data_IF_538747738961
#
_entry.id   IF_538747738961
#
_cell.length_a   1.000
_cell.length_b   1.000
_cell.length_c   1.000
_cell.angle_alpha   90.00
_cell.angle_beta   90.00
_cell.angle_gamma   90.00
#
_symmetry.space_group_name_H-M   'P 1'
#
loop_
_entity.id
_entity.type
_entity.pdbx_description
1 polymer ?
#
# COMPACT_ATOMS: atom_id res chain seq x y z
N UNK A 1 -11.78 -58.10 -42.29
CA UNK A 1 -12.09 -57.56 -40.86
C UNK A 1 -11.91 -55.96 -41.00
N UNK A 2 -12.59 -54.90 -41.07
CA UNK A 2 -13.00 -54.39 -39.57
C UNK A 2 -11.73 -53.29 -39.25
N UNK A 3 -11.61 -52.01 -40.15
CA UNK A 3 -11.79 -50.78 -39.11
C UNK A 3 -10.91 -50.06 -38.87
N UNK A 4 -10.27 -49.19 -38.89
CA UNK A 4 -11.11 -47.79 -37.66
C UNK A 4 -10.00 -46.16 -38.05
N UNK A 5 -11.32 -45.37 -38.80
CA UNK A 5 -10.38 -44.34 -39.37
C UNK A 5 -9.55 -43.26 -38.04
N UNK A 6 -8.96 -42.74 -38.03
CA UNK A 6 -8.22 -41.87 -37.11
C UNK A 6 -8.15 -40.53 -37.71
N UNK A 7 -8.88 -39.10 -38.03
CA UNK A 7 -9.14 -37.82 -38.19
C UNK A 7 -7.88 -37.36 -36.64
N UNK A 8 -6.82 -36.86 -37.29
CA UNK A 8 -6.22 -36.29 -36.37
C UNK A 8 -6.27 -34.91 -36.31
N UNK A 9 -7.55 -34.25 -35.16
CA UNK A 9 -7.52 -32.98 -35.58
C UNK A 9 -6.73 -32.39 -34.43
N UNK A 10 -5.95 -31.60 -35.65
CA UNK A 10 -4.99 -30.63 -33.91
C UNK A 10 -5.79 -29.27 -33.93
N UNK A 11 -6.53 -29.45 -32.58
CA UNK A 11 -6.79 -28.34 -32.09
C UNK A 11 -6.03 -27.31 -31.24
N UNK A 12 -5.19 -26.56 -32.22
CA UNK A 12 -4.59 -25.39 -31.57
C UNK A 12 -5.29 -24.36 -30.42
N UNK A 13 -5.11 -25.01 -29.54
CA UNK A 13 -5.54 -24.20 -28.24
C UNK A 13 -4.96 -22.70 -28.18
N UNK A 14 -5.37 -22.02 -28.38
CA UNK A 14 -4.99 -19.79 -28.44
C UNK A 14 -5.48 -19.97 -27.13
N UNK A 15 -4.10 -20.10 -26.51
CA UNK A 15 -4.02 -19.53 -25.07
C UNK A 15 -3.82 -18.53 -24.79
N UNK A 16 -5.08 -17.67 -24.57
CA UNK A 16 -5.16 -16.09 -24.83
C UNK A 16 -4.08 -15.86 -23.22
N UNK A 17 -3.30 -14.94 -23.25
CA UNK A 17 -2.77 -14.06 -22.73
C UNK A 17 -3.74 -13.19 -22.36
N UNK A 18 -4.98 -13.62 -21.34
CA UNK A 18 -4.92 -12.60 -20.11
C UNK A 18 -4.44 -12.38 -19.05
N UNK A 19 -3.20 -11.34 -19.58
CA UNK A 19 -2.12 -10.89 -18.61
C UNK A 19 -3.44 -10.33 -17.62
N UNK A 20 -3.75 -10.47 -16.48
CA UNK A 20 -4.53 -10.07 -15.47
C UNK A 20 -4.05 -8.30 -15.57
N UNK A 21 -4.58 -7.22 -16.01
CA UNK A 21 -4.56 -6.02 -15.44
C UNK A 21 -4.65 -6.47 -13.90
N UNK A 22 -2.95 -6.12 -13.65
CA UNK A 22 -3.29 -6.07 -11.69
C UNK A 22 -3.63 -4.63 -11.54
N UNK A 23 -4.96 -4.74 -10.58
CA UNK A 23 -6.22 -4.14 -10.23
C UNK A 23 -4.91 -2.87 -10.23
N UNK A 24 -5.40 -1.27 -10.76
CA UNK A 24 -4.74 -0.55 -10.15
C UNK A 24 -5.94 -0.55 -8.61
N UNK A 25 -5.11 0.00 -7.61
CA UNK A 25 -5.62 0.29 -6.38
C UNK A 25 -6.85 1.73 -6.83
N UNK A 26 -7.76 1.56 -6.81
CA UNK A 26 -8.24 3.05 -7.56
C UNK A 26 -8.43 3.54 -5.77
N UNK A 27 -7.90 4.92 -5.57
CA UNK A 27 -8.32 5.34 -4.28
C UNK A 27 -9.62 5.57 -3.77
N UNK A 28 -10.64 5.38 -2.80
CA UNK A 28 -11.57 5.23 -2.40
C UNK A 28 -11.88 6.57 -2.07
N UNK A 29 -12.45 7.08 -2.81
CA UNK A 29 -13.08 8.88 -3.08
C UNK A 29 -14.21 8.92 -2.33
N UNK A 30 -15.12 7.92 -1.61
CA UNK A 30 -16.05 8.27 -1.16
C UNK A 30 -15.92 7.87 0.45
N UNK A 31 -16.45 8.30 1.56
CA UNK A 31 -16.84 7.85 2.95
C UNK A 31 -17.85 7.22 2.71
N UNK A 32 -18.51 6.81 4.55
CA UNK A 32 -19.33 6.02 4.47
C UNK A 32 -20.77 6.89 4.60
N UNK A 33 -21.87 6.31 4.39
CA UNK A 33 -22.92 6.95 3.79
C UNK A 33 -23.28 7.81 4.81
N UNK A 34 -23.39 9.77 4.27
CA UNK A 34 -23.61 10.75 4.97
C UNK A 34 -22.16 11.76 4.76
N UNK A 35 -21.08 10.96 4.72
CA UNK A 35 -19.46 11.72 4.82
C UNK A 35 -19.27 11.94 2.92
N UNK A 36 -18.83 13.17 3.05
CA UNK A 36 -18.40 13.76 2.00
C UNK A 36 -17.46 12.92 1.09
N UNK A 37 -17.12 13.56 -0.28
CA UNK A 37 -16.24 13.23 -1.03
C UNK A 37 -14.62 13.60 -1.35
N UNK A 38 -13.76 12.93 -0.87
CA UNK A 38 -11.95 12.75 -0.67
C UNK A 38 -11.77 12.94 -2.14
N UNK A 39 -11.75 14.08 -2.79
CA UNK A 39 -10.90 14.90 -4.23
C UNK A 39 -9.76 14.69 -3.93
N UNK A 40 -9.32 14.66 -2.94
CA UNK A 40 -7.53 15.22 -3.08
C UNK A 40 -6.58 14.89 -2.38
N UNK A 41 -6.09 13.86 -3.64
CA UNK A 41 -5.55 12.78 -2.83
C UNK A 41 -3.58 12.76 -2.93
N UNK A 42 -3.06 12.17 -2.58
CA UNK A 42 -1.31 11.63 -2.85
C UNK A 42 -1.27 10.14 -2.60
N UNK A 43 -0.66 9.33 -3.41
CA UNK A 43 -0.79 7.59 -3.49
C UNK A 43 0.70 7.29 -3.66
N UNK A 44 1.20 6.68 -2.57
CA UNK A 44 2.76 6.11 -3.03
C UNK A 44 2.55 4.54 -2.47
N UNK A 45 3.72 3.89 -3.66
CA UNK A 45 3.98 2.33 -3.40
C UNK A 45 4.63 1.81 -2.51
N UNK A 46 3.98 1.04 -1.32
CA UNK A 46 5.26 0.77 -0.66
C UNK A 46 5.71 -0.88 -1.40
N UNK A 47 7.24 -0.61 -1.14
CA UNK A 47 7.84 -1.71 -1.73
C UNK A 47 8.71 -2.58 -1.02
N UNK A 48 8.76 -4.11 -1.03
CA UNK A 48 9.59 -4.76 -0.46
C UNK A 48 10.74 -5.07 -0.06
N UNK A 49 10.97 -4.94 0.98
CA UNK A 49 12.25 -4.94 1.73
C UNK A 49 13.18 -6.55 1.25
N UNK A 50 12.34 -7.57 1.67
CA UNK A 50 12.74 -8.83 1.19
C UNK A 50 11.19 -9.55 -0.15
N UNK A 51 12.15 -9.12 -1.01
CA UNK A 51 11.37 -9.99 -2.42
C UNK A 51 11.44 -11.41 -2.54
N UNK A 52 12.26 -12.35 -1.82
CA UNK A 52 12.94 -13.81 -1.94
C UNK A 52 12.20 -14.45 -0.70
N UNK A 53 11.52 -13.45 0.38
CA UNK A 53 10.81 -13.90 1.53
C UNK A 53 9.68 -13.78 1.08
N UNK A 54 8.75 -13.22 2.26
CA UNK A 54 6.49 -13.20 2.17
C UNK A 54 6.86 -11.51 0.88
N UNK A 55 7.96 -10.90 0.26
CA UNK A 55 7.60 -10.40 -0.45
C UNK A 55 6.32 -9.38 -0.12
N UNK A 56 6.28 -8.65 0.64
CA UNK A 56 5.57 -7.52 1.29
C UNK A 56 5.29 -6.32 0.05
N UNK A 57 4.51 -6.10 0.21
CA UNK A 57 4.31 -5.13 -1.13
C UNK A 57 3.16 -4.25 -0.82
N UNK A 58 2.40 -3.27 -1.18
CA UNK A 58 1.72 -2.34 -1.24
C UNK A 58 1.45 -1.21 -1.68
N UNK A 59 0.69 -0.18 -1.20
CA UNK A 59 -0.02 1.28 -1.56
C UNK A 59 -0.19 1.65 -0.14
N UNK A 60 0.11 3.06 0.13
CA UNK A 60 -0.51 4.23 0.94
C UNK A 60 -0.61 5.44 0.04
N UNK A 61 -2.19 5.96 1.13
CA UNK A 61 -2.59 6.68 0.66
C UNK A 61 -3.06 7.79 1.09
N UNK A 62 -2.89 9.37 1.08
CA UNK A 62 -2.95 10.35 2.03
C UNK A 62 -4.73 11.12 1.53
N UNK A 63 -5.04 11.56 2.12
CA UNK A 63 -6.52 11.93 1.51
C UNK A 63 -6.44 13.15 2.55
N UNK A 64 -6.55 14.58 1.34
CA UNK A 64 -7.52 15.77 2.42
C UNK A 64 -8.12 15.87 2.61
N UNK A 65 -8.92 16.32 3.93
CA UNK A 65 -10.32 16.40 4.37
C UNK A 65 -10.35 17.88 4.13
N UNK A 66 -12.39 17.99 4.20
CA UNK A 66 -12.70 19.67 4.27
C UNK A 66 -12.55 20.18 4.79
N UNK A 67 -11.89 19.13 6.15
CA UNK A 67 -11.34 19.99 7.75
C UNK A 67 -9.62 20.42 7.62
N UNK A 68 -8.87 20.13 6.54
CA UNK A 68 -7.60 20.27 6.48
C UNK A 68 -6.78 19.27 7.26
N UNK A 69 -7.72 18.07 7.52
CA UNK A 69 -7.02 16.94 8.77
C UNK A 69 -6.46 16.11 7.18
N UNK A 70 -5.50 15.18 7.43
CA UNK A 70 -4.84 13.85 6.40
C UNK A 70 -5.97 12.55 7.02
N UNK A 71 -6.46 11.90 6.22
CA UNK A 71 -6.64 10.49 6.24
C UNK A 71 -5.93 9.90 5.24
N UNK A 72 -5.29 8.66 6.64
CA UNK A 72 -3.82 7.64 5.89
C UNK A 72 -4.84 6.62 5.57
N UNK A 73 -4.89 5.86 4.48
CA UNK A 73 -4.99 4.41 4.58
C UNK A 73 -3.68 3.99 3.84
N UNK A 74 -3.91 2.48 4.31
CA UNK A 74 -2.85 1.08 3.87
C UNK A 74 -3.59 0.46 3.49
N UNK A 75 -2.89 -0.60 2.19
CA UNK A 75 -3.52 -1.40 1.61
C UNK A 75 -1.68 -2.20 1.37
N UNK A 76 -1.44 -3.59 2.50
CA UNK A 76 -0.40 -4.36 2.27
C UNK A 76 -1.15 -5.65 1.78
N UNK A 77 -0.35 -6.48 0.62
CA UNK A 77 0.00 -7.65 0.28
C UNK A 77 1.22 -8.81 0.55
N UNK A 78 0.67 -9.99 0.71
CA UNK A 78 1.44 -10.69 1.26
C UNK A 78 2.12 -10.84 2.49
N UNK A 79 0.91 -9.84 3.57
CA UNK A 79 0.98 -10.05 4.78
C UNK A 79 1.17 -11.25 5.20
N UNK A 80 1.57 -11.61 7.01
CA UNK A 80 1.26 -12.97 7.58
C UNK A 80 0.35 -12.86 8.46
N UNK A 81 -0.53 -13.60 7.96
CA UNK A 81 -1.66 -13.97 8.83
C UNK A 81 -1.60 -13.73 10.55
N UNK A 82 -2.57 -13.13 10.78
CA UNK A 82 -2.19 -13.08 12.41
C UNK A 82 -1.07 -12.36 12.91
N UNK A 83 -0.02 -11.61 12.28
CA UNK A 83 0.69 -10.81 12.69
C UNK A 83 0.48 -9.13 12.95
N UNK A 84 0.72 -8.12 13.78
CA UNK A 84 0.47 -7.25 13.29
C UNK A 84 1.62 -6.40 13.34
N UNK A 85 1.67 -5.52 11.92
CA UNK A 85 2.90 -5.10 11.64
C UNK A 85 2.73 -3.14 12.02
N UNK A 86 3.94 -2.78 12.98
CA UNK A 86 4.35 -1.10 13.13
C UNK A 86 4.15 -0.77 11.57
N UNK A 87 3.69 0.75 11.29
CA UNK A 87 4.13 1.34 10.26
C UNK A 87 4.60 2.77 11.17
N UNK A 88 5.73 3.58 11.07
CA UNK A 88 5.97 4.83 11.16
C UNK A 88 6.20 5.67 9.95
N UNK A 89 6.24 6.97 10.06
CA UNK A 89 6.66 7.47 9.17
C UNK A 89 7.70 8.27 9.75
N UNK A 90 8.96 8.24 8.81
CA UNK A 90 10.56 8.54 9.70
C UNK A 90 11.26 9.69 8.68
N UNK A 91 11.60 10.37 9.42
CA UNK A 91 12.71 11.41 8.31
C UNK A 91 14.03 10.80 7.90
N UNK A 92 14.12 11.26 7.30
CA UNK A 92 15.23 11.17 5.94
C UNK A 92 14.74 10.19 4.43
N UNK A 93 15.43 9.75 3.77
CA UNK A 93 15.07 8.22 3.01
C UNK A 93 15.10 7.47 3.36
N UNK A 94 14.67 6.00 2.98
CA UNK A 94 14.24 5.19 3.13
C UNK A 94 15.94 4.41 2.89
N UNK A 95 16.21 3.46 3.49
CA UNK A 95 17.42 2.43 3.92
C UNK A 95 18.16 3.95 4.97
N UNK A 96 17.95 4.41 5.10
CA UNK A 96 18.99 5.23 6.09
C UNK A 96 18.82 5.16 7.56
N UNK A 97 19.69 5.08 8.40
CA UNK A 97 19.51 4.51 9.87
C UNK A 97 18.86 5.33 10.38
N UNK A 98 17.49 6.49 10.07
CA UNK A 98 17.31 7.45 11.29
C UNK A 98 16.61 6.50 12.33
N UNK A 99 16.22 7.36 13.68
CA UNK A 99 15.84 6.76 14.21
C UNK A 99 14.44 8.33 14.65
N UNK A 100 14.19 9.13 13.69
CA UNK A 100 13.23 10.28 14.14
C UNK A 100 11.80 10.18 13.67
N UNK A 101 10.70 9.71 14.38
CA UNK A 101 9.83 9.28 14.00
C UNK A 101 9.09 10.81 14.10
N UNK A 102 8.41 10.61 12.49
CA UNK A 102 7.48 12.11 12.30
C UNK A 102 5.91 11.70 12.91
N UNK A 103 5.56 10.64 12.20
CA UNK A 103 4.30 10.38 12.82
C UNK A 103 4.14 8.59 12.97
N UNK A 104 3.90 7.76 13.77
CA UNK A 104 3.36 6.56 14.39
C UNK A 104 1.84 6.20 13.86
N UNK A 105 1.94 5.45 12.74
CA UNK A 105 0.59 5.42 12.56
C UNK A 105 -0.15 3.82 13.20
N UNK A 106 -1.39 3.69 12.87
CA UNK A 106 -1.72 2.53 13.52
C UNK A 106 -1.28 1.27 12.49
N UNK A 107 -0.97 0.14 13.70
CA UNK A 107 -0.39 -0.79 13.41
C UNK A 107 -1.53 -1.93 12.17
N UNK A 108 -1.12 -2.50 10.94
CA UNK A 108 -1.51 -2.91 10.02
C UNK A 108 -2.02 -4.44 10.59
N UNK A 109 -2.83 -5.04 10.15
CA UNK A 109 -3.19 -6.51 10.26
C UNK A 109 -3.07 -7.42 9.10
N UNK A 110 -2.17 -8.01 9.78
CA UNK A 110 -1.37 -9.20 8.68
C UNK A 110 -2.68 -9.98 8.01
N UNK A 111 -3.76 -9.98 8.18
CA UNK A 111 -4.83 -10.68 7.99
C UNK A 111 -5.43 -10.72 7.32
N UNK A 112 -5.98 -8.67 6.76
CA UNK A 112 -6.36 -8.12 6.20
C UNK A 112 -5.70 -6.92 5.21
N UNK A 113 -4.31 -6.51 5.47
CA UNK A 113 -3.44 -5.78 4.76
C UNK A 113 -3.69 -4.64 5.39
N UNK A 114 -5.03 -4.03 5.98
CA UNK A 114 -5.27 -2.76 6.52
C UNK A 114 -5.28 -2.37 7.93
N UNK A 115 -5.13 -1.17 7.89
CA UNK A 115 -5.09 -0.71 9.99
C UNK A 115 -6.17 -1.45 10.43
N UNK A 116 -5.60 -2.02 11.91
CA UNK A 116 -5.98 -2.81 12.63
C UNK A 116 -7.47 -2.24 13.63
N UNK A 117 -7.40 -0.77 13.94
CA UNK A 117 -8.36 0.10 14.49
C UNK A 117 -9.45 0.27 13.48
N UNK A 118 -9.16 0.58 11.90
CA UNK A 118 -10.21 1.76 11.41
C UNK A 118 -9.82 1.29 10.08
N UNK A 119 -10.52 1.40 9.32
CA UNK A 119 -10.30 1.43 7.50
C UNK A 119 -9.04 3.29 7.18
N UNK A 120 -9.28 3.84 8.00
CA UNK A 120 -8.61 4.94 7.86
C UNK A 120 -8.08 5.67 9.43
N UNK A 121 -6.50 6.02 9.12
CA UNK A 121 -5.95 6.27 10.48
C UNK A 121 -5.87 8.22 10.11
N UNK A 122 -6.13 9.13 11.14
CA UNK A 122 -6.68 10.47 11.25
C UNK A 122 -5.27 11.41 11.68
N UNK A 123 -4.92 12.22 10.94
CA UNK A 123 -3.68 12.70 11.27
C UNK A 123 -4.31 14.16 11.39
N UNK A 124 -4.31 14.72 12.33
CA UNK A 124 -5.22 16.29 13.00
C UNK A 124 -4.86 17.28 13.02
N UNK A 125 -3.43 17.06 12.28
CA UNK A 125 -2.44 18.57 11.72
C UNK A 125 -2.89 19.03 10.59
N UNK A 126 -3.55 20.25 11.05
CA UNK A 126 -4.01 20.65 9.64
C UNK A 126 -2.85 21.43 8.20
N UNK A 127 -1.42 20.82 9.01
CA UNK A 127 -0.49 21.55 8.03
C UNK A 127 0.29 20.26 7.11
N UNK A 128 -0.29 18.84 7.91
CA UNK A 128 0.54 18.12 7.48
C UNK A 128 0.64 17.20 6.35
N UNK A 129 -0.71 17.20 5.17
CA UNK A 129 -1.50 17.16 3.72
C UNK A 129 -0.19 17.48 3.14
N UNK A 130 -0.11 19.43 3.01
CA UNK A 130 0.28 20.14 2.65
C UNK A 130 1.88 20.14 2.27
N UNK A 131 2.48 19.76 3.63
CA UNK A 131 3.58 19.54 4.04
C UNK A 131 4.10 17.91 2.98
N UNK A 132 3.51 17.33 3.30
CA UNK A 132 3.63 15.53 2.66
C UNK A 132 4.99 16.06 1.45
N UNK A 133 4.63 16.68 0.14
CA UNK A 133 5.58 16.86 -0.93
C UNK A 133 6.86 17.40 -0.71
N UNK A 134 6.91 18.30 0.39
CA UNK A 134 8.15 18.52 0.79
C UNK A 134 9.17 18.12 2.04
N UNK A 135 8.33 17.32 2.24
CA UNK A 135 9.03 16.19 3.51
C UNK A 135 10.29 15.46 3.39
N UNK A 136 11.10 15.33 3.55
CA UNK A 136 11.88 14.32 3.77
C UNK A 136 11.77 13.22 4.52
N UNK A 137 10.96 12.20 4.55
CA UNK A 137 10.66 11.17 4.22
C UNK A 137 10.06 9.84 4.06
N UNK A 138 10.06 9.02 4.92
CA UNK A 138 9.92 7.40 4.10
C UNK A 138 9.28 6.98 5.29
N UNK A 139 8.06 5.76 4.79
CA UNK A 139 7.71 4.87 5.83
C UNK A 139 8.21 3.82 5.94
N UNK A 140 8.20 3.09 7.00
CA UNK A 140 8.67 1.63 7.47
C UNK A 140 7.73 0.97 8.36
N UNK A 141 7.50 -0.36 7.21
CA UNK A 141 6.51 -1.26 7.96
C UNK A 141 7.50 -2.70 8.41
N UNK A 142 7.15 -2.71 9.98
CA UNK A 142 8.20 -3.86 10.73
C UNK A 142 7.25 -5.45 10.61
N UNK A 143 7.90 -5.84 11.02
CA UNK A 143 7.55 -7.20 10.49
C UNK A 143 6.49 -7.65 12.30
N UNK A 144 6.86 -7.00 13.11
CA UNK A 144 5.84 -7.37 14.32
C UNK A 144 6.00 -6.24 15.18
N UNK A 145 5.40 -5.94 16.87
CA UNK A 145 5.58 -4.84 17.48
C UNK A 145 6.67 -5.38 18.47
N UNK A 146 7.51 -6.91 18.09
CA UNK A 146 8.64 -7.57 19.09
C UNK A 146 9.59 -7.34 18.24
N UNK A 147 9.55 -7.30 16.54
CA UNK A 147 10.68 -7.52 15.81
C UNK A 147 10.84 -6.44 14.97
N UNK A 148 11.49 -6.10 14.92
CA UNK A 148 12.48 -4.36 14.64
C UNK A 148 12.76 -4.52 12.89
N UNK A 149 12.45 -5.85 12.03
CA UNK A 149 12.97 -6.13 10.82
C UNK A 149 12.19 -5.34 9.80
N UNK A 150 12.27 -4.84 9.06
CA UNK A 150 11.48 -3.97 8.56
C UNK A 150 11.06 -4.62 6.89
N UNK A 151 10.01 -5.10 6.66
CA UNK A 151 9.20 -5.88 5.90
C UNK A 151 9.05 -5.50 4.69
N UNK A 152 8.63 -3.64 4.73
CA UNK A 152 8.45 -3.63 3.31
C UNK A 152 8.77 -1.72 3.78
N UNK A 153 8.86 -1.12 2.82
CA UNK A 153 9.44 0.35 2.71
C UNK A 153 8.64 1.31 1.60
N UNK A 154 8.64 2.69 1.86
CA UNK A 154 8.19 3.90 0.87
C UNK A 154 8.68 5.03 0.91
N UNK A 155 9.77 5.32 0.11
CA UNK A 155 10.20 6.82 0.09
C UNK A 155 9.12 7.92 -0.09
N UNK A 156 8.89 8.71 0.57
CA UNK A 156 7.50 9.76 0.26
C UNK A 156 8.33 11.52 0.01
N UNK A 157 7.70 12.24 -0.46
CA UNK A 157 7.72 13.65 -0.34
C UNK A 157 9.03 13.94 -1.25
N UNK A 158 10.18 14.61 -0.67
CA UNK A 158 11.37 14.99 -1.41
C UNK A 158 12.14 13.46 -1.77
N UNK A 159 12.02 12.36 -1.12
CA UNK A 159 12.47 11.06 -1.35
C UNK A 159 11.59 10.38 -2.74
N UNK A 160 10.45 10.75 -2.92
CA UNK A 160 9.91 9.68 -3.99
C UNK A 160 8.88 10.82 -4.37
N UNK A 161 8.43 10.82 -5.71
CA UNK A 161 6.98 11.54 -6.56
C UNK A 161 5.94 10.50 -5.95
N UNK A 162 4.36 11.08 -6.06
CA UNK A 162 3.36 10.18 -6.63
C UNK A 162 3.46 9.64 -7.12
N UNK A 163 2.57 8.33 -6.87
CA UNK A 163 2.14 7.10 -8.41
C UNK A 163 1.16 7.67 -9.04
N UNK A 164 0.48 8.22 -7.87
CA UNK A 164 -1.09 8.93 -8.26
C UNK A 164 -1.50 10.07 -7.39
N UNK A 165 -1.89 10.45 -8.26
CA UNK A 165 -3.04 12.39 -7.27
C UNK A 165 -3.63 13.00 -7.92
N UNK A 166 -4.71 14.06 -7.12
CA UNK A 166 -5.54 14.97 -7.80
C UNK A 166 -5.60 16.64 -7.12
#
# INVERSE_FOLDING_TARGET
MKTYKTIILIFTVALGLLSCEQERLEPVLTTAEGGGTLSTYLAYTIESTDPSGSNVYGRVVFYKTTLDQTLVQVSLYNTVDGLMHPALILDGASGTETTTTITALDTIDGSTGEFASSKFFVITDESYYDAIETMDAHINIYLSPTDDTIVASSDIGLNAEPVESN
#
